data_IF_880734833128
#
_entry.id   IF_880734833128
#
_cell.length_a   1.000
_cell.length_b   1.000
_cell.length_c   1.000
_cell.angle_alpha   90.00
_cell.angle_beta   90.00
_cell.angle_gamma   90.00
#
_symmetry.space_group_name_H-M   'P 1'
#
loop_
_entity.id
_entity.type
_entity.pdbx_description
1 polymer ?
#
# COMPACT_ATOMS: atom_id res chain seq x y z
N UNK A 1 -78.20 45.99 27.56
CA UNK A 1 -77.39 46.48 26.47
C UNK A 1 -75.99 44.97 26.46
N UNK A 2 -75.77 44.10 25.87
CA UNK A 2 -75.06 43.27 25.84
C UNK A 2 -74.18 43.40 24.39
N UNK A 3 -73.05 43.74 24.93
CA UNK A 3 -71.80 43.62 23.86
C UNK A 3 -71.36 42.51 23.93
N UNK A 4 -71.17 41.96 22.72
CA UNK A 4 -70.92 40.53 21.93
C UNK A 4 -69.08 41.09 21.62
N UNK A 5 -67.75 40.63 22.21
CA UNK A 5 -67.07 40.61 21.66
C UNK A 5 -66.48 39.47 20.79
N UNK A 6 -66.52 39.53 19.24
CA UNK A 6 -65.96 38.42 18.53
C UNK A 6 -64.40 38.29 18.50
N UNK A 7 -64.00 37.38 18.95
CA UNK A 7 -62.45 36.73 19.03
C UNK A 7 -62.49 36.51 17.14
N UNK A 8 -61.49 37.12 16.41
CA UNK A 8 -60.96 36.56 15.14
C UNK A 8 -59.90 35.49 15.39
N UNK A 9 -59.57 34.61 15.04
CA UNK A 9 -58.61 33.94 15.00
C UNK A 9 -57.90 33.58 13.65
N UNK A 10 -57.26 34.78 13.74
CA UNK A 10 -55.72 34.20 12.65
C UNK A 10 -55.03 33.38 12.54
N UNK A 11 -55.54 32.11 11.61
CA UNK A 11 -54.89 31.27 11.13
C UNK A 11 -53.26 31.86 10.56
N UNK A 12 -52.20 31.61 10.90
CA UNK A 12 -50.88 31.76 9.85
C UNK A 12 -50.85 30.56 9.40
N UNK A 13 -50.96 30.42 7.92
CA UNK A 13 -50.01 29.61 7.30
C UNK A 13 -48.86 29.87 6.75
N UNK A 14 -48.05 29.12 7.80
CA UNK A 14 -46.69 29.03 7.35
C UNK A 14 -46.47 28.16 5.98
N UNK A 15 -45.30 28.85 4.57
CA UNK A 15 -45.37 28.00 3.91
C UNK A 15 -44.02 26.89 4.13
N UNK A 16 -44.26 25.72 4.11
CA UNK A 16 -43.46 24.60 3.81
C UNK A 16 -42.67 24.74 2.90
N UNK A 17 -41.01 24.91 2.85
CA UNK A 17 -40.41 24.79 2.14
C UNK A 17 -40.00 23.21 2.18
N UNK A 18 -40.04 22.73 0.65
CA UNK A 18 -39.62 21.19 0.50
C UNK A 18 -38.29 21.30 0.86
N UNK A 19 -37.70 20.70 2.15
CA UNK A 19 -36.67 20.38 2.32
C UNK A 19 -35.95 19.52 1.34
N UNK A 20 -35.31 19.29 0.33
CA UNK A 20 -34.36 18.72 -0.59
C UNK A 20 -33.93 17.94 0.42
N UNK A 21 -33.73 16.58 0.07
CA UNK A 21 -32.72 15.76 0.78
C UNK A 21 -31.42 15.73 -0.26
N UNK A 22 -30.90 16.40 0.03
CA UNK A 22 -29.35 16.23 -0.97
C UNK A 22 -28.90 15.40 -0.39
N UNK A 23 -28.92 14.10 -2.06
CA UNK A 23 -28.70 12.89 -2.14
C UNK A 23 -26.89 13.31 -1.73
N UNK A 24 -26.81 12.73 -0.75
CA UNK A 24 -24.73 12.89 -0.42
C UNK A 24 -24.00 11.70 -1.74
N UNK A 25 -24.38 11.98 -2.84
CA UNK A 25 -23.37 11.43 -3.48
C UNK A 25 -21.98 10.85 -2.41
N UNK A 26 -21.83 9.65 -1.91
CA UNK A 26 -20.43 9.78 -1.49
C UNK A 26 -19.40 10.11 -1.97
N UNK A 27 -17.68 10.17 -1.78
CA UNK A 27 -16.52 10.38 -1.97
C UNK A 27 -16.31 9.46 -3.20
N UNK A 28 -16.15 9.98 -4.46
CA UNK A 28 -15.84 8.67 -6.03
C UNK A 28 -15.05 7.64 -5.25
N UNK A 29 -15.25 6.14 -5.56
CA UNK A 29 -14.34 5.50 -5.54
C UNK A 29 -13.44 4.91 -6.67
N UNK A 30 -12.41 5.08 -5.98
CA UNK A 30 -11.45 4.43 -7.83
C UNK A 30 -10.80 2.83 -7.26
N UNK A 31 -10.48 2.36 -8.31
CA UNK A 31 -9.63 1.25 -8.39
C UNK A 31 -8.74 1.46 -8.63
N UNK A 32 -6.96 1.00 -8.22
CA UNK A 32 -5.93 1.03 -8.41
C UNK A 32 -5.42 -0.30 -8.46
N UNK A 33 -5.01 -0.44 -9.99
CA UNK A 33 -4.13 -1.78 -10.11
C UNK A 33 -2.98 -1.17 -10.32
N UNK A 34 -1.79 -2.28 -9.54
CA UNK A 34 -0.50 -1.73 -9.50
C UNK A 34 0.48 -3.45 -10.10
N UNK A 35 0.85 -3.57 -11.41
CA UNK A 35 1.88 -4.41 -12.22
C UNK A 35 3.36 -3.85 -11.73
N UNK A 36 3.97 -4.82 -10.75
CA UNK A 36 5.48 -4.89 -10.83
C UNK A 36 6.11 -6.38 -11.33
N UNK A 37 6.79 -5.50 -12.16
CA UNK A 37 7.92 -6.80 -13.22
C UNK A 37 8.96 -6.49 -12.84
N UNK A 38 9.75 -8.20 -12.60
CA UNK A 38 11.17 -8.05 -12.50
C UNK A 38 11.56 -7.95 -13.44
N UNK A 39 12.52 -7.42 -14.61
CA UNK A 39 13.00 -7.25 -15.48
C UNK A 39 13.99 -8.27 -16.11
N UNK A 40 14.44 -9.07 -14.72
CA UNK A 40 15.02 -10.21 -15.42
C UNK A 40 14.46 -11.28 -15.87
N UNK A 41 13.29 -11.21 -15.92
CA UNK A 41 12.25 -12.63 -16.36
C UNK A 41 11.31 -12.27 -17.09
N UNK A 42 11.18 -11.97 -18.74
CA UNK A 42 10.22 -12.03 -19.61
C UNK A 42 9.09 -12.64 -19.60
N UNK A 43 9.31 -13.50 -19.13
CA UNK A 43 7.39 -14.55 -18.39
C UNK A 43 6.90 -13.34 -17.63
N UNK A 44 5.17 -13.98 -18.67
CA UNK A 44 4.43 -12.83 -17.60
C UNK A 44 3.99 -13.44 -16.35
N UNK A 45 4.88 -14.82 -15.69
CA UNK A 45 4.63 -14.92 -14.18
C UNK A 45 5.40 -14.14 -14.09
N UNK A 46 6.26 -13.49 -13.86
CA UNK A 46 7.56 -12.36 -13.38
C UNK A 46 6.69 -11.31 -12.77
N UNK A 47 5.62 -11.23 -13.30
CA UNK A 47 4.30 -9.94 -12.99
C UNK A 47 4.10 -10.11 -11.89
N UNK A 48 3.67 -9.30 -10.67
CA UNK A 48 2.71 -9.19 -9.64
C UNK A 48 1.64 -8.45 -9.50
N UNK A 49 0.54 -8.69 -10.05
CA UNK A 49 -0.63 -7.71 -9.37
C UNK A 49 -1.30 -7.68 -8.31
N UNK A 50 -0.88 -5.81 -8.15
CA UNK A 50 -2.14 -5.96 -6.89
C UNK A 50 -3.09 -4.87 -7.07
N UNK A 51 -4.27 -5.34 -6.65
CA UNK A 51 -5.52 -4.54 -7.00
C UNK A 51 -5.97 -3.74 -5.46
N UNK A 52 -6.07 -2.17 -5.38
CA UNK A 52 -7.18 -1.79 -3.96
C UNK A 52 -8.31 -0.85 -4.79
N UNK A 53 -9.40 -1.19 -3.98
CA UNK A 53 -10.04 -0.09 -3.76
C UNK A 53 -10.14 0.87 -3.01
N UNK A 54 -9.82 2.53 -3.33
CA UNK A 54 -10.11 3.29 -2.30
C UNK A 54 -11.14 4.72 -2.50
N UNK A 55 -11.57 5.57 -1.58
CA UNK A 55 -12.02 6.61 -1.44
C UNK A 55 -11.05 7.81 -1.86
N UNK A 56 -11.35 8.72 -2.63
CA UNK A 56 -10.30 10.01 -2.79
C UNK A 56 -10.60 10.70 -1.54
N UNK A 57 -9.02 11.09 -1.84
CA UNK A 57 -8.49 11.59 -0.08
C UNK A 57 -8.41 11.01 1.08
N UNK A 58 -8.88 9.62 0.50
CA UNK A 58 -8.05 8.42 1.88
C UNK A 58 -6.91 7.74 1.54
N UNK A 59 -6.30 7.38 2.74
CA UNK A 59 -5.16 6.60 2.98
C UNK A 59 -5.74 5.65 2.88
N UNK A 60 -4.85 4.10 1.84
CA UNK A 60 -5.13 2.95 1.28
C UNK A 60 -3.50 2.74 1.87
N UNK A 61 -3.89 1.25 2.41
CA UNK A 61 -2.35 0.71 3.17
C UNK A 61 -2.57 -1.11 2.83
N UNK A 62 -1.64 -1.60 1.75
CA UNK A 62 -1.94 -2.81 1.81
C UNK A 62 -0.42 -3.60 1.90
N UNK A 63 -0.51 -4.65 2.68
CA UNK A 63 0.99 -5.44 3.09
C UNK A 63 0.79 -7.14 2.84
N UNK A 64 1.68 -7.90 1.82
CA UNK A 64 1.44 -8.65 1.34
C UNK A 64 2.71 -9.30 1.29
N UNK A 65 3.37 -10.51 2.35
CA UNK A 65 4.68 -10.57 2.36
C UNK A 65 4.74 -12.08 3.48
N UNK A 66 5.84 -12.06 3.82
CA UNK A 66 6.15 -13.71 4.37
C UNK A 66 6.94 -13.19 5.34
N UNK A 67 7.49 -13.59 6.62
CA UNK A 67 8.18 -13.63 7.84
C UNK A 67 8.96 -14.00 8.19
N UNK A 68 10.54 -14.22 8.19
CA UNK A 68 12.20 -14.55 8.16
C UNK A 68 12.22 -14.61 8.98
N UNK A 69 12.56 -15.77 9.80
CA UNK A 69 13.95 -16.05 10.96
C UNK A 69 14.70 -15.80 10.69
N UNK A 70 15.77 -14.75 11.31
CA UNK A 70 16.64 -14.51 11.07
C UNK A 70 17.61 -14.43 13.03
N UNK A 71 18.75 -15.33 12.21
CA UNK A 71 19.67 -15.89 13.82
C UNK A 71 20.46 -14.38 14.37
N UNK A 72 20.22 -14.30 15.35
CA UNK A 72 20.48 -13.46 16.45
C UNK A 72 21.66 -14.13 17.52
N UNK A 73 22.58 -14.48 17.37
CA UNK A 73 23.47 -15.82 18.12
C UNK A 73 24.13 -14.84 19.13
N UNK A 74 24.61 -15.14 19.96
CA UNK A 74 25.97 -14.78 21.23
C UNK A 74 26.54 -16.04 21.29
N UNK A 75 27.68 -15.60 20.72
CA UNK A 75 28.42 -16.51 20.66
C UNK A 75 29.36 -16.43 21.93
N UNK A 76 29.13 -17.26 23.21
CA UNK A 76 30.01 -17.16 24.79
C UNK A 76 31.51 -18.32 24.12
N UNK A 77 32.48 -17.46 24.04
CA UNK A 77 33.89 -18.22 24.24
C UNK A 77 33.70 -19.35 25.73
N UNK A 78 33.36 -20.45 26.12
CA UNK A 78 33.71 -21.75 26.86
C UNK A 78 35.02 -21.39 27.12
N UNK A 79 35.62 -21.35 28.93
CA UNK A 79 36.52 -21.54 29.04
C UNK A 79 37.59 -23.09 28.52
N UNK A 80 38.51 -22.82 28.71
CA UNK A 80 39.52 -24.23 28.29
C UNK A 80 38.41 -25.59 29.19
N UNK A 81 37.88 -26.32 28.28
CA UNK A 81 37.55 -27.19 28.81
C UNK A 81 35.52 -27.45 29.26
N UNK A 82 35.39 -26.53 28.66
CA UNK A 82 33.34 -26.16 28.10
C UNK A 82 32.74 -26.14 27.03
N UNK A 83 32.49 -27.23 26.29
CA UNK A 83 31.87 -26.62 25.50
C UNK A 83 31.10 -25.24 25.17
N UNK A 84 30.90 -24.97 23.84
CA UNK A 84 30.76 -23.40 23.33
C UNK A 84 28.68 -23.47 23.74
N UNK A 85 28.45 -22.67 24.48
CA UNK A 85 27.07 -22.54 24.78
C UNK A 85 26.52 -21.93 23.44
N UNK A 86 26.20 -22.26 22.63
CA UNK A 86 25.55 -21.38 21.48
C UNK A 86 24.08 -20.89 22.04
N UNK A 87 23.91 -19.82 22.42
CA UNK A 87 22.63 -19.19 22.55
C UNK A 87 21.88 -18.73 21.07
N UNK A 88 21.04 -19.47 20.34
CA UNK A 88 20.40 -18.78 18.86
C UNK A 88 19.28 -18.26 19.31
N UNK A 89 18.95 -16.91 19.31
CA UNK A 89 17.84 -16.42 19.50
C UNK A 89 17.39 -15.96 18.03
N UNK A 90 16.08 -16.11 17.63
CA UNK A 90 15.63 -15.46 16.33
C UNK A 90 14.46 -14.36 16.15
N UNK A 91 15.15 -13.68 15.24
CA UNK A 91 14.27 -12.03 15.49
C UNK A 91 13.52 -12.17 13.83
N UNK A 92 12.51 -11.92 13.69
CA UNK A 92 11.37 -12.18 12.61
C UNK A 92 11.39 -10.81 12.15
N UNK A 93 11.75 -10.85 10.54
CA UNK A 93 11.85 -9.75 9.03
C UNK A 93 10.71 -10.01 8.95
N UNK A 94 9.92 -8.97 8.22
CA UNK A 94 8.67 -8.75 7.50
C UNK A 94 9.25 -8.88 5.85
N UNK A 95 9.05 -9.41 4.84
CA UNK A 95 10.22 -9.49 3.32
C UNK A 95 8.05 -9.43 2.41
N UNK A 96 8.53 -8.87 1.48
CA UNK A 96 7.14 -8.50 0.60
C UNK A 96 7.01 -6.93 0.05
N UNK A 97 5.35 -6.96 -0.28
CA UNK A 97 5.34 -5.93 -0.77
C UNK A 97 4.37 -5.19 0.34
N UNK A 98 4.57 -3.91 0.42
CA UNK A 98 3.94 -2.70 1.42
C UNK A 98 3.26 -1.82 0.37
N UNK A 99 2.48 -1.69 0.13
CA UNK A 99 2.13 -0.19 -0.33
C UNK A 99 0.75 0.65 0.45
N UNK A 100 1.27 2.07 0.72
CA UNK A 100 0.61 2.55 1.32
C UNK A 100 0.61 4.35 0.28
N UNK A 101 -0.72 4.29 -0.05
CA UNK A 101 -1.24 5.41 -1.13
C UNK A 101 -2.34 6.32 -0.55
N UNK A 102 -2.25 7.49 -1.63
CA UNK A 102 -3.82 8.43 -1.80
C UNK A 102 -3.94 8.93 -2.94
N UNK A 103 -5.11 8.21 -2.83
CA UNK A 103 -5.78 9.20 -4.48
C UNK A 103 -6.48 10.66 -4.34
N UNK A 104 -5.88 11.88 -5.35
CA UNK A 104 -6.64 13.31 -5.15
C UNK A 104 -7.31 13.34 -6.77
N UNK A 105 -8.92 13.49 -7.03
CA UNK A 105 -9.07 13.50 -8.61
C UNK A 105 -9.09 15.38 -8.56
N UNK A 106 -8.58 15.94 -9.47
CA UNK A 106 -8.59 17.30 -9.40
C UNK A 106 -8.47 17.55 -11.67
N UNK A 107 -10.51 17.31 -11.09
CA UNK A 107 -10.75 17.62 -12.91
C UNK A 107 -10.33 16.59 -13.89
N UNK A 108 -10.14 15.32 -13.16
CA UNK A 108 -9.90 14.33 -14.31
C UNK A 108 -8.57 13.41 -14.33
N UNK A 109 -7.40 14.27 -13.55
CA UNK A 109 -6.46 14.03 -13.39
C UNK A 109 -5.92 13.89 -11.74
N UNK A 110 -5.54 12.46 -12.14
CA UNK A 110 -6.00 11.82 -10.70
C UNK A 110 -4.09 11.92 -10.33
N UNK A 111 -3.98 12.18 -8.55
CA UNK A 111 -2.84 12.45 -8.22
C UNK A 111 -2.51 11.67 -7.43
N UNK A 112 -1.37 10.98 -7.68
CA UNK A 112 -1.20 9.32 -6.62
C UNK A 112 0.06 9.68 -5.57
N UNK A 113 -0.38 9.80 -4.40
CA UNK A 113 0.93 10.23 -3.56
C UNK A 113 0.80 8.69 -2.83
N UNK A 114 2.31 8.35 -2.75
CA UNK A 114 2.27 6.84 -1.97
C UNK A 114 3.96 7.09 -1.64
N UNK A 115 4.02 5.54 -0.45
CA UNK A 115 5.00 4.97 -0.79
C UNK A 115 4.88 3.23 -0.75
N UNK A 116 6.13 2.64 -1.59
CA UNK A 116 6.38 1.29 -2.12
C UNK A 116 7.08 0.76 -1.75
N UNK A 117 7.12 -0.02 -0.93
CA UNK A 117 7.96 -0.87 -0.03
C UNK A 117 7.84 -2.00 -0.47
N UNK A 118 9.47 -3.00 -1.13
CA UNK A 118 9.51 -4.08 -1.89
C UNK A 118 10.75 -4.51 -0.99
N UNK A 119 10.43 -5.43 -0.69
CA UNK A 119 11.70 -6.73 0.24
C UNK A 119 11.62 -8.06 -0.39
N UNK A 120 12.85 -8.84 -0.97
CA UNK A 120 13.03 -10.05 -0.86
C UNK A 120 14.16 -10.79 0.06
N UNK A 121 14.78 -11.93 -0.57
CA UNK A 121 15.59 -12.45 -0.56
C UNK A 121 16.39 -13.03 -0.69
N UNK A 122 17.45 -11.97 -1.20
CA UNK A 122 18.76 -12.46 -1.83
C UNK A 122 18.97 -13.84 -2.42
N UNK A 123 19.36 -14.38 -3.50
CA UNK A 123 19.60 -15.81 -3.75
C UNK A 123 21.01 -16.35 -2.92
N UNK A 124 21.15 -17.25 -2.00
CA UNK A 124 21.57 -17.67 -1.46
C UNK A 124 23.11 -17.86 -2.34
N UNK A 125 24.34 -17.43 -2.16
CA UNK A 125 25.45 -17.66 -3.09
C UNK A 125 25.69 -19.63 -2.84
N UNK A 126 25.98 -20.61 -3.60
CA UNK A 126 25.94 -21.40 -3.49
C UNK A 126 27.08 -21.76 -2.49
N UNK A 127 28.25 -20.94 -2.60
CA UNK A 127 29.58 -21.10 -1.73
C UNK A 127 29.14 -20.71 0.15
N UNK A 128 27.62 -19.82 0.44
CA UNK A 128 27.64 -19.34 1.59
C UNK A 128 26.95 -20.95 2.06
N UNK A 129 26.23 -21.30 1.14
CA UNK A 129 25.28 -22.88 2.15
C UNK A 129 26.24 -23.76 2.61
N UNK A 130 27.67 -23.62 2.78
CA UNK A 130 28.33 -24.96 3.48
C UNK A 130 28.71 -24.18 4.79
N UNK A 131 28.85 -23.22 5.20
CA UNK A 131 28.81 -22.83 6.84
C UNK A 131 27.76 -21.94 7.06
N UNK A 132 27.29 -22.85 8.28
CA UNK A 132 26.62 -22.44 9.96
C UNK A 132 25.70 -22.05 8.96
N UNK A 133 24.20 -21.38 9.99
CA UNK A 133 22.64 -20.94 8.88
C UNK A 133 23.50 -19.51 8.50
N UNK A 134 24.00 -19.35 7.54
CA UNK A 134 24.29 -17.97 7.06
C UNK A 134 22.69 -16.89 7.04
N UNK A 135 22.50 -16.01 7.69
CA UNK A 135 21.37 -15.20 7.87
C UNK A 135 20.99 -15.12 6.36
N UNK A 136 19.96 -14.97 5.81
CA UNK A 136 19.31 -14.55 4.53
C UNK A 136 19.60 -13.06 4.70
N UNK A 137 20.44 -12.67 3.31
CA UNK A 137 20.30 -11.34 2.93
C UNK A 137 18.95 -10.43 2.82
N UNK A 138 18.55 -9.33 3.07
CA UNK A 138 17.27 -8.93 2.64
C UNK A 138 17.49 -7.89 1.74
N UNK A 139 17.29 -7.90 0.34
CA UNK A 139 17.10 -6.98 -0.44
C UNK A 139 15.84 -5.49 -0.24
N UNK A 140 15.92 -4.64 -0.02
CA UNK A 140 15.04 -3.52 0.24
C UNK A 140 14.92 -2.68 -1.25
N UNK A 141 13.91 -2.36 -1.61
CA UNK A 141 13.73 -1.27 -2.60
C UNK A 141 12.75 -0.13 -1.81
N UNK A 142 12.34 0.80 -1.81
CA UNK A 142 12.08 1.75 -1.86
C UNK A 142 11.60 3.31 -2.63
N UNK A 143 10.15 3.31 -2.87
CA UNK A 143 10.05 4.62 -3.57
C UNK A 143 8.89 5.21 -2.73
N UNK A 144 8.79 6.65 -2.93
CA UNK A 144 7.84 7.69 -2.76
C UNK A 144 7.53 7.83 -3.97
N UNK A 145 5.82 7.50 -4.22
CA UNK A 145 5.33 8.16 -5.08
C UNK A 145 4.45 9.67 -5.50
N UNK A 146 5.28 10.13 -6.05
CA UNK A 146 3.91 11.63 -6.08
C UNK A 146 4.07 11.72 -8.00
N UNK A 147 2.92 11.22 -8.64
CA UNK A 147 2.50 11.53 -9.97
C UNK A 147 1.16 11.60 -10.24
N UNK A 148 1.23 12.21 -11.46
CA UNK A 148 -0.44 11.72 -12.06
C UNK A 148 -0.65 10.89 -12.86
N UNK A 149 -1.85 10.41 -13.14
CA UNK A 149 -2.08 9.44 -13.82
C UNK A 149 -3.65 9.80 -14.35
N UNK A 150 -3.90 9.03 -15.75
CA UNK A 150 -4.61 9.41 -16.49
C UNK A 150 -6.08 8.47 -16.71
N UNK A 151 -6.69 8.45 -15.91
CA UNK A 151 -7.96 6.96 -15.71
C UNK A 151 -8.36 6.73 -17.07
N UNK A 152 -8.03 5.61 -16.54
CA UNK A 152 -8.25 3.72 -17.62
C UNK A 152 -6.61 3.40 -18.61
N UNK A 153 -5.94 4.80 -17.75
CA UNK A 153 -4.22 4.04 -18.77
C UNK A 153 -3.15 3.67 -18.14
N UNK A 154 -2.53 2.51 -18.43
CA UNK A 154 -1.70 2.15 -17.97
C UNK A 154 -0.12 3.69 -18.04
N UNK A 155 0.21 3.58 -16.30
CA UNK A 155 1.72 4.68 -16.47
C UNK A 155 2.26 4.10 -16.43
N UNK A 156 3.92 4.01 -16.22
CA UNK A 156 4.91 3.32 -15.29
C UNK A 156 5.12 4.47 -14.85
N UNK A 157 5.37 4.18 -13.51
CA UNK A 157 5.55 5.47 -12.41
C UNK A 157 6.94 5.28 -11.68
N UNK A 158 7.74 3.59 -11.96
CA UNK A 158 9.12 3.62 -12.00
C UNK A 158 9.71 2.69 -12.64
N UNK A 159 10.81 3.12 -13.12
CA UNK A 159 11.83 1.92 -13.49
C UNK A 159 12.93 1.98 -12.76
N UNK A 160 13.21 0.62 -12.27
CA UNK A 160 14.87 1.10 -11.94
C UNK A 160 15.75 -0.18 -11.82
N UNK A 161 16.93 0.36 -12.31
CA UNK A 161 17.78 -0.90 -12.41
C UNK A 161 18.72 -0.83 -10.93
N UNK A 162 18.82 -2.22 -10.51
CA UNK A 162 19.46 -2.77 -9.07
C UNK A 162 20.87 -2.98 -9.67
N UNK A 163 21.60 -1.93 -9.26
CA UNK A 163 23.34 -1.94 -9.49
C UNK A 163 24.10 -2.90 -8.71
N UNK A 164 23.20 -3.02 -7.41
CA UNK A 164 23.77 -4.64 -6.68
C UNK A 164 23.41 -5.80 -7.20
N UNK A 165 22.08 -6.19 -7.70
CA UNK A 165 22.07 -7.32 -8.03
C UNK A 165 21.58 -7.75 -9.57
N UNK A 166 21.46 -6.66 -10.22
CA UNK A 166 21.60 -6.24 -11.95
C UNK A 166 20.20 -6.82 -12.50
N UNK A 167 19.38 -6.45 -11.58
CA UNK A 167 17.73 -6.57 -11.83
C UNK A 167 17.17 -5.32 -11.98
N UNK A 168 16.34 -5.37 -13.29
CA UNK A 168 15.48 -4.53 -13.76
C UNK A 168 14.08 -4.57 -12.99
N UNK A 169 13.41 -3.24 -12.40
CA UNK A 169 12.54 -3.56 -12.02
C UNK A 169 11.37 -2.38 -12.57
N UNK A 170 10.56 -2.30 -13.01
CA UNK A 170 9.18 -1.87 -13.24
C UNK A 170 7.91 -1.45 -12.68
N UNK A 171 7.59 -0.69 -12.28
CA UNK A 171 6.22 -0.45 -11.43
C UNK A 171 5.23 0.40 -12.25
N UNK A 172 4.34 -0.27 -13.17
CA UNK A 172 2.76 0.10 -13.84
C UNK A 172 2.06 0.54 -12.59
N UNK A 173 0.95 1.31 -12.77
CA UNK A 173 -0.01 2.00 -11.59
C UNK A 173 -1.52 2.02 -13.17
N UNK A 174 -2.49 1.48 -12.94
CA UNK A 174 -3.59 2.32 -13.36
C UNK A 174 -5.04 2.46 -12.93
N UNK A 175 -5.15 3.30 -12.59
CA UNK A 175 -6.38 4.07 -11.85
C UNK A 175 -7.79 3.85 -12.71
N UNK A 176 -8.65 3.16 -12.64
CA UNK A 176 -10.28 3.33 -12.93
C UNK A 176 -11.16 3.97 -11.72
N UNK A 177 -12.41 5.09 -12.08
CA UNK A 177 -13.04 5.34 -11.43
C UNK A 177 -14.64 4.14 -11.51
N UNK A 178 -14.51 3.89 -10.48
CA UNK A 178 -15.43 2.89 -9.78
C UNK A 178 -17.04 3.28 -10.16
N UNK A 179 -17.32 4.32 -9.42
CA UNK A 179 -18.03 5.19 -9.17
C UNK A 179 -18.27 6.90 -9.02
#
# INVERSE_FOLDING_TARGET
>A
MRLSVALAAAAVLLPQLPVRAQDRVGPPVYKLDFNIRDGGDTSAKAARHYSLLMEQGRKAVFKVGNRIPVASGSFQAGGTGVNPLVNTQFTYIDIGVNIECSLNDQNGRILLHGDLDLSTVAPADAAARAAIPANPTVVQTKLNLDTALEAGKPTVIAAIDDPVTSRKFQVEATVARVN
#
